data_IF_054115756559
#
_entry.id   IF_054115756559
#
_cell.length_a   1.000
_cell.length_b   1.000
_cell.length_c   1.000
_cell.angle_alpha   90.00
_cell.angle_beta   90.00
_cell.angle_gamma   90.00
#
_symmetry.space_group_name_H-M   'P 1'
#
loop_
_entity.id
_entity.type
_entity.pdbx_description
1 polymer ?
#
# COMPACT_ATOMS: atom_id res chain seq x y z
N UNK A 1 -10.93 -29.99 13.33
CA UNK A 1 -10.53 -29.03 13.95
C UNK A 1 -9.22 -28.83 13.30
N UNK A 2 -8.96 -27.02 12.91
CA UNK A 2 -8.53 -26.41 12.28
C UNK A 2 -6.91 -26.19 13.20
N UNK A 3 -5.37 -26.11 12.68
CA UNK A 3 -4.98 -25.90 13.50
C UNK A 3 -4.44 -24.11 13.47
N UNK A 4 -5.18 -24.30 12.19
CA UNK A 4 -4.60 -22.09 11.91
C UNK A 4 -5.85 -21.79 11.16
N UNK A 5 -6.62 -20.35 11.62
CA UNK A 5 -7.64 -19.62 11.44
C UNK A 5 -7.16 -18.60 10.74
N UNK A 6 -7.95 -18.28 9.37
CA UNK A 6 -7.19 -16.57 8.56
C UNK A 6 -8.61 -16.06 8.63
N UNK A 7 -8.32 -14.78 9.36
CA UNK A 7 -9.49 -13.98 9.11
C UNK A 7 -8.86 -13.17 7.72
N UNK A 8 -9.51 -13.31 6.47
CA UNK A 8 -8.53 -13.14 5.15
C UNK A 8 -9.66 -11.07 4.87
N UNK A 9 -8.94 -10.42 5.31
CA UNK A 9 -9.51 -9.44 4.51
C UNK A 9 -8.76 -8.82 3.34
N UNK A 10 -7.44 -9.50 3.14
CA UNK A 10 -6.69 -9.17 1.78
C UNK A 10 -5.94 -10.08 1.05
N UNK A 11 -4.77 -9.82 0.36
CA UNK A 11 -3.78 -10.83 -0.23
C UNK A 11 -2.55 -11.30 0.85
N UNK A 12 -2.47 -10.43 2.10
CA UNK A 12 -1.57 -10.90 2.73
C UNK A 12 -2.36 -12.13 3.68
N UNK A 13 -3.06 -12.34 3.85
CA UNK A 13 -4.20 -13.31 4.46
C UNK A 13 -4.06 -14.64 3.92
N UNK A 14 -4.49 -14.68 2.76
CA UNK A 14 -4.26 -15.60 1.46
C UNK A 14 -2.88 -15.92 1.31
N UNK A 15 -2.10 -15.43 1.52
CA UNK A 15 -0.30 -15.29 1.08
C UNK A 15 0.08 -16.61 2.60
N UNK A 16 -0.67 -16.11 3.18
CA UNK A 16 -0.38 -16.74 4.79
C UNK A 16 -0.87 -18.44 5.00
N UNK A 17 -1.76 -18.13 5.02
CA UNK A 17 -3.00 -19.33 4.45
C UNK A 17 -1.93 -19.86 3.59
N UNK A 18 -1.47 -20.27 2.43
CA UNK A 18 -1.03 -20.63 1.55
C UNK A 18 0.29 -21.46 2.29
N UNK A 19 0.98 -20.54 2.35
CA UNK A 19 2.03 -20.64 3.11
C UNK A 19 2.08 -21.54 4.27
N UNK A 20 1.11 -21.53 5.38
CA UNK A 20 1.16 -22.52 6.34
C UNK A 20 0.56 -23.90 5.87
N UNK A 21 -0.50 -24.04 5.20
CA UNK A 21 -0.97 -25.11 4.86
C UNK A 21 -0.05 -25.68 3.68
N UNK A 22 1.48 -25.23 2.65
CA UNK A 22 2.06 -25.86 2.56
C UNK A 22 3.12 -26.70 3.37
N UNK A 23 3.32 -26.45 4.55
CA UNK A 23 3.98 -26.53 5.75
C UNK A 23 3.05 -27.58 6.52
N UNK A 24 1.77 -28.59 6.21
CA UNK A 24 1.28 -28.91 6.48
C UNK A 24 0.42 -28.83 7.95
N UNK A 25 -0.05 -27.57 8.04
CA UNK A 25 -0.80 -26.91 8.90
C UNK A 25 -2.04 -27.01 8.15
N UNK A 26 -2.92 -27.45 8.99
CA UNK A 26 -4.84 -27.81 8.32
C UNK A 26 -5.24 -26.11 8.74
N UNK A 27 -5.65 -25.49 7.80
CA UNK A 27 -5.89 -23.91 7.70
C UNK A 27 -7.53 -23.98 6.82
N UNK A 28 -8.03 -22.91 7.99
CA UNK A 28 -9.30 -22.42 7.53
C UNK A 28 -9.45 -21.17 7.57
N UNK A 29 -9.92 -20.59 5.86
CA UNK A 29 -9.90 -19.23 5.84
C UNK A 29 -11.21 -18.36 6.03
N UNK A 30 -11.12 -17.58 6.56
CA UNK A 30 -12.41 -17.20 6.76
C UNK A 30 -12.37 -15.42 6.28
N UNK A 31 -13.68 -15.65 5.36
CA UNK A 31 -13.65 -14.38 4.51
C UNK A 31 -14.89 -13.64 4.95
N UNK A 32 -15.29 -12.36 4.61
CA UNK A 32 -16.24 -11.46 4.85
C UNK A 32 -17.04 -11.11 2.78
N UNK A 33 -15.78 -10.80 2.47
CA UNK A 33 -16.07 -10.60 0.54
C UNK A 33 -15.29 -11.36 0.68
N UNK A 34 -15.43 -11.22 -0.85
CA UNK A 34 -14.87 -11.68 -2.48
C UNK A 34 -13.51 -10.73 -2.49
N UNK A 35 -12.05 -10.91 -2.51
CA UNK A 35 -11.07 -10.43 -3.06
C UNK A 35 -11.08 -9.82 -4.58
N UNK A 36 -10.46 -8.75 -4.69
CA UNK A 36 -10.32 -8.54 -6.29
C UNK A 36 -9.47 -9.09 -7.24
N UNK A 37 -10.08 -9.41 -8.33
CA UNK A 37 -9.08 -9.68 -9.09
C UNK A 37 -8.05 -9.45 -9.47
N UNK A 38 -7.70 -8.10 -9.31
CA UNK A 38 -6.64 -7.63 -10.13
C UNK A 38 -6.20 -6.84 -8.49
N UNK A 39 -4.55 -7.06 -8.30
CA UNK A 39 -3.88 -6.76 -6.90
C UNK A 39 -2.86 -5.47 -7.88
N UNK A 40 -3.06 -4.16 -6.97
CA UNK A 40 -2.31 -3.76 -7.33
C UNK A 40 -0.93 -3.41 -6.36
N UNK A 41 0.64 -3.11 -6.83
CA UNK A 41 1.53 -2.96 -6.03
C UNK A 41 2.63 -4.54 -6.63
N UNK A 42 3.83 -3.95 -5.97
CA UNK A 42 5.01 -4.96 -6.16
C UNK A 42 4.83 -6.19 -5.49
N UNK A 43 4.91 -7.42 -6.40
CA UNK A 43 4.57 -8.91 -5.97
C UNK A 43 6.50 -9.32 -5.58
N UNK A 44 6.50 -9.35 -4.87
CA UNK A 44 8.19 -9.60 -4.39
C UNK A 44 9.15 -11.02 -4.94
N UNK A 45 9.39 -11.37 -5.54
CA UNK A 45 10.03 -12.56 -6.65
C UNK A 45 10.03 -13.82 -4.87
N UNK A 46 10.72 -13.55 -3.50
CA UNK A 46 10.43 -14.30 -3.02
C UNK A 46 9.44 -15.01 -2.58
N UNK A 47 8.24 -14.08 -2.62
CA UNK A 47 6.64 -14.29 -2.26
C UNK A 47 6.31 -15.30 -3.45
N UNK A 48 6.54 -14.68 -4.64
CA UNK A 48 6.28 -15.79 -5.56
C UNK A 48 6.49 -16.79 -5.69
N UNK A 49 7.97 -17.43 -5.72
CA UNK A 49 8.46 -18.51 -5.61
C UNK A 49 8.15 -19.20 -4.93
N UNK A 50 7.73 -18.97 -3.25
CA UNK A 50 7.36 -19.37 -2.32
C UNK A 50 6.53 -20.25 -2.30
N UNK A 51 5.21 -19.29 -3.00
CA UNK A 51 4.10 -19.54 -3.56
C UNK A 51 3.68 -20.75 -4.69
N UNK A 52 4.95 -20.87 -5.35
CA UNK A 52 5.22 -21.86 -6.79
C UNK A 52 4.43 -20.96 -7.92
N UNK A 53 3.79 -19.82 -7.71
CA UNK A 53 3.14 -18.93 -8.87
C UNK A 53 3.83 -18.01 -9.32
N UNK A 54 3.84 -17.88 -10.74
CA UNK A 54 4.68 -16.97 -11.63
C UNK A 54 2.87 -16.46 -12.14
N UNK A 55 3.16 -14.83 -11.28
CA UNK A 55 1.95 -13.86 -11.64
C UNK A 55 2.46 -12.87 -12.94
N UNK A 56 1.37 -12.51 -13.48
CA UNK A 56 1.57 -11.81 -14.64
C UNK A 56 1.69 -10.43 -13.96
N UNK A 57 2.51 -9.74 -14.14
CA UNK A 57 3.00 -8.25 -13.77
C UNK A 57 2.71 -7.40 -15.19
N UNK A 58 1.96 -6.32 -15.12
CA UNK A 58 1.56 -5.35 -15.63
C UNK A 58 2.21 -4.20 -15.28
N UNK A 59 2.31 -2.53 -16.12
CA UNK A 59 2.55 -1.64 -15.90
C UNK A 59 1.60 -0.72 -16.75
N UNK A 60 0.79 0.05 -16.77
CA UNK A 60 0.35 0.72 -17.57
C UNK A 60 1.85 1.49 -18.77
N UNK A 61 1.59 1.77 -19.74
CA UNK A 61 2.47 2.36 -21.08
C UNK A 61 2.11 3.25 -21.68
N UNK A 62 1.91 4.55 -21.42
CA UNK A 62 2.33 5.33 -20.59
C UNK A 62 2.37 5.15 -19.07
N UNK A 63 3.12 5.19 -18.00
CA UNK A 63 3.10 4.82 -16.77
C UNK A 63 2.19 5.85 -16.12
N UNK A 64 2.44 7.20 -16.56
CA UNK A 64 1.88 8.32 -15.82
C UNK A 64 1.20 9.26 -17.40
N UNK A 65 0.25 10.10 -17.18
CA UNK A 65 0.21 10.97 -18.10
C UNK A 65 -0.51 12.26 -17.40
N UNK A 66 0.03 13.35 -17.34
CA UNK A 66 -0.38 14.60 -16.62
C UNK A 66 -0.04 15.80 -17.68
N UNK A 67 -1.50 15.95 -18.07
CA UNK A 67 -1.90 16.79 -19.43
C UNK A 67 -1.04 16.20 -20.88
N UNK A 68 -0.16 17.09 -21.02
CA UNK A 68 1.19 16.63 -22.76
C UNK A 68 1.85 15.91 -22.12
N UNK A 69 2.41 15.83 -20.79
CA UNK A 69 3.59 15.57 -20.53
C UNK A 69 3.26 13.82 -19.96
N UNK A 70 3.89 12.91 -20.55
CA UNK A 70 3.83 11.20 -20.38
C UNK A 70 5.31 10.91 -20.29
N UNK A 71 4.88 9.68 -19.30
CA UNK A 71 5.90 9.10 -18.56
C UNK A 71 5.96 7.62 -19.04
N UNK A 72 7.22 7.23 -19.85
CA UNK A 72 7.05 5.59 -20.56
C UNK A 72 7.90 4.82 -19.54
N UNK A 73 7.68 3.39 -19.51
CA UNK A 73 8.84 2.24 -18.82
C UNK A 73 10.32 2.49 -19.83
N UNK A 74 10.13 3.09 -20.72
CA UNK A 74 11.06 3.49 -21.80
C UNK A 74 11.79 4.95 -21.31
N UNK A 75 13.04 5.06 -20.68
CA UNK A 75 13.97 5.78 -20.25
C UNK A 75 13.70 7.06 -21.39
N UNK A 76 14.09 6.74 -23.02
CA UNK A 76 14.46 7.53 -23.88
C UNK A 76 12.77 8.86 -24.11
N UNK A 77 11.90 7.91 -24.38
CA UNK A 77 10.55 8.35 -24.43
C UNK A 77 10.18 9.40 -23.22
N UNK A 78 10.53 8.68 -22.05
CA UNK A 78 10.16 9.89 -21.01
C UNK A 78 11.46 10.98 -21.28
N UNK A 79 12.65 10.98 -21.05
CA UNK A 79 13.67 11.94 -21.44
C UNK A 79 12.35 12.75 -22.82
N UNK A 80 12.48 12.46 -23.80
CA UNK A 80 12.05 13.31 -24.65
C UNK A 80 10.05 13.73 -24.44
N UNK A 81 9.85 13.27 -23.65
CA UNK A 81 8.67 14.03 -23.30
C UNK A 81 8.43 15.23 -22.40
N UNK A 82 9.43 15.01 -21.14
CA UNK A 82 9.87 15.70 -20.29
C UNK A 82 11.14 16.90 -21.12
N UNK A 83 11.43 16.91 -22.71
CA UNK A 83 12.23 17.75 -22.85
C UNK A 83 11.36 19.01 -23.26
N UNK A 84 10.26 18.64 -23.64
CA UNK A 84 8.94 19.65 -24.43
C UNK A 84 8.85 20.84 -23.18
N UNK A 85 9.15 20.29 -21.84
CA UNK A 85 8.76 21.21 -20.92
C UNK A 85 10.00 21.89 -20.11
N UNK A 86 11.16 20.78 -20.20
CA UNK A 86 12.39 21.34 -19.45
C UNK A 86 13.66 20.32 -20.17
N UNK A 87 14.29 21.24 -20.46
CA UNK A 87 15.87 20.47 -21.51
C UNK A 87 16.41 20.33 -20.45
N UNK A 88 16.78 20.99 -19.10
CA UNK A 88 17.18 20.50 -17.76
C UNK A 88 16.67 19.44 -17.23
N UNK A 89 15.73 19.17 -16.69
CA UNK A 89 15.28 17.86 -16.44
C UNK A 89 14.79 17.19 -17.59
N UNK A 90 14.73 17.09 -18.40
CA UNK A 90 15.10 15.91 -19.55
C UNK A 90 16.84 15.34 -19.37
N UNK A 91 17.84 16.04 -18.90
CA UNK A 91 19.24 15.53 -18.66
C UNK A 91 19.18 15.09 -17.33
N UNK A 92 18.31 15.62 -15.94
CA UNK A 92 18.18 15.34 -14.85
C UNK A 92 17.52 13.55 -14.49
N UNK A 93 16.49 13.30 -15.33
CA UNK A 93 15.60 12.48 -15.44
C UNK A 93 16.36 10.92 -15.07
N UNK A 94 17.21 10.90 -15.83
CA UNK A 94 18.06 9.24 -15.83
C UNK A 94 19.16 9.00 -14.38
N UNK A 95 19.32 10.28 -14.51
CA UNK A 95 20.08 9.93 -12.66
C UNK A 95 19.38 10.24 -11.64
N UNK A 96 18.38 11.02 -11.66
CA UNK A 96 17.20 10.88 -10.47
C UNK A 96 17.02 9.46 -10.59
N UNK A 97 16.40 8.88 -11.82
CA UNK A 97 15.65 7.52 -11.90
C UNK A 97 16.69 6.50 -11.51
N UNK A 98 17.94 6.56 -11.77
CA UNK A 98 19.04 5.85 -11.10
C UNK A 98 19.67 5.82 -9.62
N UNK A 99 19.17 6.95 -9.20
CA UNK A 99 19.52 7.18 -7.76
C UNK A 99 18.72 6.61 -6.86
N UNK A 100 17.06 6.87 -7.40
CA UNK A 100 15.57 6.20 -7.07
C UNK A 100 15.78 4.85 -6.90
N UNK A 101 16.40 4.23 -7.72
CA UNK A 101 16.21 2.53 -8.19
C UNK A 101 17.53 2.22 -7.32
N UNK A 102 18.55 2.94 -6.95
CA UNK A 102 19.90 2.14 -6.04
C UNK A 102 19.40 2.33 -4.10
N UNK A 103 18.28 3.28 -3.98
CA UNK A 103 17.49 3.72 -3.02
C UNK A 103 16.56 2.42 -2.65
N UNK A 104 15.76 1.93 -3.72
CA UNK A 104 14.52 1.19 -4.01
C UNK A 104 14.96 -0.23 -3.18
N UNK A 105 16.33 -0.72 -4.35
CA UNK A 105 16.64 -2.30 -4.28
C UNK A 105 16.86 -2.22 -2.70
N UNK A 106 17.37 -1.35 -2.06
CA UNK A 106 17.54 -1.64 -0.19
C UNK A 106 16.40 -1.85 0.30
N UNK A 107 14.82 -0.99 0.06
CA UNK A 107 13.78 -1.39 0.84
C UNK A 107 13.16 -2.55 0.35
N UNK A 108 13.24 -2.99 -1.37
CA UNK A 108 12.82 -4.04 -1.50
C UNK A 108 13.27 -5.56 -0.95
N UNK A 109 14.63 -5.15 -0.41
CA UNK A 109 15.67 -5.96 0.24
C UNK A 109 14.91 -6.58 1.40
N UNK A 110 14.31 -5.12 2.33
CA UNK A 110 14.09 -5.33 3.44
C UNK A 110 12.69 -5.75 3.82
N UNK A 111 11.58 -5.72 2.68
CA UNK A 111 10.35 -5.72 2.76
C UNK A 111 10.02 -7.04 2.53
N UNK A 112 10.60 -8.32 2.28
CA UNK A 112 10.70 -9.58 2.00
C UNK A 112 11.50 -10.53 3.29
N UNK A 113 11.83 -9.52 4.49
CA UNK A 113 12.01 -10.15 6.31
C UNK A 113 11.20 -9.50 6.73
N UNK A 114 11.19 -10.01 8.06
CA UNK A 114 10.76 -8.99 9.42
C UNK A 114 11.12 -7.63 9.38
N UNK A 115 10.63 -6.95 9.77
CA UNK A 115 10.92 -5.52 10.27
C UNK A 115 12.40 -5.75 11.37
N UNK A 116 13.50 -4.79 10.90
CA UNK A 116 15.14 -4.91 11.18
C UNK A 116 14.73 -4.65 13.00
N UNK A 117 15.20 -4.67 14.04
CA UNK A 117 15.60 -4.25 15.13
C UNK A 117 16.99 -3.54 15.04
N UNK A 118 16.50 -2.43 15.84
CA UNK A 118 17.37 -1.56 15.85
C UNK A 118 18.78 -2.03 16.42
N UNK A 119 18.98 -2.94 16.69
CA UNK A 119 20.12 -3.76 17.17
C UNK A 119 20.53 -5.10 16.15
N UNK A 120 19.98 -5.10 14.74
CA UNK A 120 20.20 -5.91 14.02
C UNK A 120 21.65 -5.75 13.22
N UNK A 121 22.54 -6.05 13.64
CA UNK A 121 23.99 -5.85 12.88
C UNK A 121 23.92 -6.38 11.44
N UNK A 122 23.19 -7.41 10.71
CA UNK A 122 23.05 -7.50 9.69
C UNK A 122 22.39 -6.75 8.77
N UNK A 123 21.06 -5.74 9.59
CA UNK A 123 20.69 -4.39 8.59
C UNK A 123 21.89 -3.21 9.32
N UNK A 124 22.73 -3.24 9.84
CA UNK A 124 23.82 -1.90 10.10
C UNK A 124 25.04 -2.18 8.66
N UNK A 125 24.99 -3.87 8.92
CA UNK A 125 26.30 -4.40 7.22
C UNK A 125 25.50 -4.18 6.23
N UNK A 126 24.33 -4.06 6.01
CA UNK A 126 23.52 -4.36 4.95
C UNK A 126 23.07 -2.43 4.45
N UNK A 127 22.72 -1.62 5.13
CA UNK A 127 23.00 -0.02 4.94
C UNK A 127 24.36 0.08 5.10
N UNK A 128 25.60 -0.27 5.63
CA UNK A 128 26.58 0.03 5.68
C UNK A 128 27.19 -0.63 3.95
N UNK A 129 26.85 -1.57 3.09
CA UNK A 129 27.44 -1.95 1.87
C UNK A 129 26.93 -0.56 0.97
N UNK A 130 26.10 0.20 0.93
CA UNK A 130 25.68 1.26 0.22
C UNK A 130 26.58 2.39 0.02
N UNK A 131 27.76 2.37 1.44
CA UNK A 131 28.60 3.10 1.25
C UNK A 131 28.26 4.61 1.86
N UNK A 132 29.39 5.32 2.17
CA UNK A 132 28.98 6.98 2.67
C UNK A 132 27.68 7.30 1.50
N UNK A 133 28.30 7.43 0.65
CA UNK A 133 27.28 8.36 -0.45
C UNK A 133 25.83 7.84 -0.46
N UNK A 134 25.90 6.92 -0.67
CA UNK A 134 24.57 6.20 -0.23
C UNK A 134 23.32 6.02 0.80
N UNK A 135 24.64 6.26 1.92
CA UNK A 135 23.99 6.12 3.25
C UNK A 135 23.36 7.66 3.56
N UNK A 136 24.18 8.55 3.04
CA UNK A 136 23.91 10.15 3.02
C UNK A 136 22.77 10.39 2.06
N UNK A 137 22.21 10.06 1.00
CA UNK A 137 21.06 9.63 0.06
C UNK A 137 20.28 9.29 0.79
N UNK A 138 19.95 7.81 1.57
CA UNK A 138 18.95 7.23 2.28
C UNK A 138 18.45 8.70 3.50
N UNK A 139 19.62 8.90 4.13
CA UNK A 139 19.28 9.33 5.73
C UNK A 139 18.81 11.24 5.00
N UNK A 140 19.25 12.09 3.68
CA UNK A 140 18.50 12.89 3.50
C UNK A 140 17.49 12.50 2.55
N UNK A 141 17.21 11.62 2.21
CA UNK A 141 15.89 11.32 1.25
C UNK A 141 14.61 10.90 2.14
N UNK A 142 14.85 10.18 3.06
CA UNK A 142 13.63 9.75 3.91
C UNK A 142 12.86 10.67 4.13
N UNK A 143 13.52 11.63 5.37
CA UNK A 143 12.67 12.33 6.17
C UNK A 143 12.28 13.82 5.61
N UNK A 144 12.58 13.68 4.24
CA UNK A 144 12.55 15.06 3.39
C UNK A 144 10.64 15.22 2.79
N UNK A 145 10.31 16.26 2.85
CA UNK A 145 9.48 16.67 2.14
C UNK A 145 9.62 15.87 0.53
N UNK A 146 8.51 15.87 -0.07
CA UNK A 146 8.68 15.77 -1.57
C UNK A 146 8.74 16.80 -2.03
N UNK A 147 8.48 17.76 -1.93
CA UNK A 147 8.47 19.05 -2.74
C UNK A 147 9.47 19.23 -2.53
N UNK A 148 10.71 19.91 -1.74
CA UNK A 148 12.00 19.95 -1.79
C UNK A 148 12.54 19.00 -2.30
N UNK A 149 12.37 17.71 -2.40
CA UNK A 149 12.92 16.64 -3.08
C UNK A 149 12.64 16.95 -4.81
N UNK A 150 11.64 17.01 -4.76
CA UNK A 150 11.89 17.17 -6.38
C UNK A 150 11.99 18.60 -7.23
N UNK A 151 11.92 19.99 -6.23
CA UNK A 151 12.66 21.13 -6.11
C UNK A 151 14.49 21.12 -6.56
N UNK A 152 14.78 20.00 -5.55
CA UNK A 152 16.30 19.70 -6.01
C UNK A 152 16.55 19.58 -7.16
N UNK A 153 15.77 19.00 -8.16
CA UNK A 153 15.71 17.79 -9.23
C UNK A 153 15.66 18.71 -10.21
N UNK A 154 13.92 19.28 -10.45
CA UNK A 154 13.41 19.94 -11.45
C UNK A 154 12.53 21.09 -11.39
N UNK A 155 12.50 21.89 -12.57
CA UNK A 155 12.06 23.09 -12.22
C UNK A 155 10.46 22.95 -13.34
N UNK A 156 10.22 21.88 -14.02
CA UNK A 156 8.83 21.77 -14.62
C UNK A 156 7.80 21.57 -14.14
N UNK A 157 7.08 22.08 -13.26
CA UNK A 157 5.72 21.89 -12.15
C UNK A 157 4.94 21.12 -13.01
N UNK A 158 4.68 20.88 -14.00
CA UNK A 158 3.87 19.63 -14.59
C UNK A 158 4.43 17.84 -14.11
N UNK A 159 5.66 18.04 -14.03
CA UNK A 159 6.55 16.85 -13.72
C UNK A 159 6.43 16.66 -12.44
N UNK A 160 6.78 17.98 -11.40
CA UNK A 160 6.92 17.83 -10.10
C UNK A 160 5.62 17.80 -9.56
N UNK A 161 4.58 18.18 -10.03
CA UNK A 161 2.81 18.52 -9.64
C UNK A 161 2.48 16.68 -9.50
N UNK A 162 2.95 15.81 -11.10
CA UNK A 162 2.33 14.94 -11.04
C UNK A 162 3.44 13.83 -10.30
N UNK A 163 4.61 13.80 -10.00
CA UNK A 163 5.38 13.23 -9.01
C UNK A 163 4.43 13.23 -7.29
N UNK A 164 4.60 14.57 -7.04
CA UNK A 164 3.77 15.11 -5.76
C UNK A 164 2.82 14.25 -5.63
N UNK A 165 2.06 14.12 -6.52
CA UNK A 165 0.64 13.69 -6.16
C UNK A 165 0.78 12.17 -6.10
N UNK A 166 1.41 11.59 -6.60
CA UNK A 166 2.10 10.01 -6.12
C UNK A 166 2.61 9.88 -5.08
N UNK A 167 3.58 10.65 -4.31
CA UNK A 167 3.93 10.68 -3.54
C UNK A 167 2.81 10.77 -2.16
N UNK A 168 1.79 11.87 -2.05
CA UNK A 168 0.94 11.77 -1.24
C UNK A 168 -0.31 11.05 -1.46
N UNK A 169 -0.31 9.86 -1.97
CA UNK A 169 -1.08 8.92 -2.64
C UNK A 169 -1.89 8.37 -1.29
N UNK A 170 -3.57 8.59 -0.71
CA UNK A 170 -3.86 7.81 0.15
C UNK A 170 -3.04 8.26 1.67
N UNK A 171 -2.74 9.90 1.61
CA UNK A 171 -1.98 10.02 2.75
C UNK A 171 -2.96 11.65 3.57
N UNK A 172 -3.41 11.49 4.51
CA UNK A 172 -3.52 12.88 4.91
C UNK A 172 -2.36 13.97 5.19
N UNK A 173 -1.60 14.04 4.43
CA UNK A 173 -0.12 14.87 4.32
C UNK A 173 -0.04 15.51 3.02
N UNK A 174 0.45 16.48 3.35
CA UNK A 174 0.68 17.20 1.94
C UNK A 174 1.67 17.29 1.15
N UNK A 175 2.45 18.01 -0.16
CA UNK A 175 3.85 17.68 -0.45
C UNK A 175 4.53 17.86 -0.05
N UNK A 176 4.69 19.40 1.49
CA UNK A 176 5.64 19.92 1.84
C UNK A 176 5.41 19.27 3.36
N UNK A 177 4.60 18.22 3.48
CA UNK A 177 5.07 17.23 4.71
C UNK A 177 6.59 16.46 4.19
N UNK A 178 6.73 16.30 6.10
CA UNK A 178 8.18 15.69 5.91
C UNK A 178 8.11 14.28 5.90
N UNK A 179 8.88 13.30 5.07
CA UNK A 179 8.80 12.08 5.03
C UNK A 179 8.37 11.52 3.93
N UNK A 180 7.30 12.60 2.92
CA UNK A 180 6.83 11.94 1.66
C UNK A 180 7.48 11.71 0.74
N UNK A 181 9.03 12.28 0.24
CA UNK A 181 10.00 11.72 -0.38
C UNK A 181 9.95 10.12 -0.52
N UNK A 182 10.01 9.59 1.05
CA UNK A 182 10.16 8.21 1.65
C UNK A 182 8.82 7.87 0.51
N UNK A 183 7.66 7.82 0.33
CA UNK A 183 6.79 7.63 0.11
C UNK A 183 6.81 6.79 -1.55
N UNK A 184 7.18 7.97 -2.17
CA UNK A 184 7.41 7.89 -3.67
C UNK A 184 8.41 6.85 -4.12
N UNK A 185 9.57 6.97 -2.82
CA UNK A 185 10.79 5.91 -2.86
C UNK A 185 10.11 4.19 -2.86
N UNK A 186 9.05 4.51 -1.78
CA UNK A 186 8.64 3.30 -1.20
C UNK A 186 7.49 2.55 -2.56
N UNK A 187 6.76 3.39 -2.99
CA UNK A 187 6.11 2.44 -4.73
C UNK A 187 7.05 2.56 -5.78
N UNK A 188 8.59 2.94 -5.52
CA UNK A 188 9.66 2.95 -6.26
C UNK A 188 10.12 1.53 -6.31
N UNK A 189 10.40 0.78 -4.96
CA UNK A 189 10.52 -0.13 -4.48
C UNK A 189 10.26 -1.27 -5.49
N UNK A 190 11.16 -2.10 -6.52
CA UNK A 190 10.68 -3.29 -7.37
C UNK A 190 10.36 -2.72 -8.42
N UNK A 191 9.90 -2.13 -8.66
CA UNK A 191 9.63 -1.26 -9.88
C UNK A 191 11.16 -1.14 -10.83
N UNK A 192 10.71 -0.79 -12.52
CA UNK A 192 12.13 -0.60 -13.24
C UNK A 192 12.80 0.96 -13.18
N UNK A 193 13.93 0.95 -13.19
CA UNK A 193 14.18 2.64 -13.29
C UNK A 193 13.27 3.55 -13.84
N UNK A 194 12.77 5.04 -13.35
CA UNK A 194 11.73 5.80 -13.93
C UNK A 194 10.47 5.51 -13.71
N UNK A 195 9.79 4.20 -13.12
CA UNK A 195 9.03 3.83 -13.11
C UNK A 195 8.33 3.96 -11.28
N UNK A 196 7.67 5.10 -11.09
CA UNK A 196 7.30 5.53 -9.42
C UNK A 196 5.43 5.16 -9.30
N UNK A 197 4.77 4.47 -10.76
CA UNK A 197 3.23 3.80 -10.30
C UNK A 197 3.69 2.21 -9.79
N UNK A 198 2.87 2.04 -9.21
CA UNK A 198 3.29 0.37 -8.56
C UNK A 198 2.60 -0.20 -10.05
N UNK A 199 2.48 -1.25 -9.90
CA UNK A 199 2.27 -2.76 -10.74
C UNK A 199 1.19 -2.98 -10.44
N UNK A 200 0.01 -3.62 -11.75
CA UNK A 200 -0.94 -4.36 -11.27
C UNK A 200 -0.74 -5.76 -11.50
N UNK A 201 -0.77 -7.24 -10.83
CA UNK A 201 -0.98 -8.77 -10.85
C UNK A 201 -2.38 -9.21 -10.93
N UNK A 202 -2.46 -10.15 -11.26
CA UNK A 202 -3.59 -11.31 -11.31
C UNK A 202 -2.91 -12.43 -9.72
N UNK A 203 -2.34 -11.75 -9.51
CA UNK A 203 -2.24 -12.95 -7.82
C UNK A 203 -3.40 -13.49 -6.99
N UNK A 204 -3.91 -12.51 -7.40
CA UNK A 204 -5.64 -12.50 -5.99
C UNK A 204 -6.09 -13.79 -7.18
N UNK A 205 -6.08 -13.96 -7.51
CA UNK A 205 -6.89 -14.48 -8.97
C UNK A 205 -6.10 -16.52 -8.66
N UNK A 206 -4.84 -15.97 -8.45
CA UNK A 206 -3.85 -17.42 -8.47
C UNK A 206 -4.19 -18.07 -7.28
N UNK A 207 -4.68 -17.28 -5.79
CA UNK A 207 -4.69 -17.42 -5.08
C UNK A 207 -6.21 -18.18 -4.62
N UNK A 208 -7.37 -18.36 -5.28
CA UNK A 208 -8.57 -19.04 -5.26
C UNK A 208 -8.46 -19.94 -4.99
N UNK A 209 -9.17 -20.77 -4.53
CA UNK A 209 -9.49 -22.22 -4.49
C UNK A 209 -9.03 -23.02 -3.58
N UNK A 210 -9.05 -22.17 -2.36
CA UNK A 210 -9.03 -23.27 -1.26
C UNK A 210 -10.22 -22.76 -0.57
N UNK A 211 -10.09 -23.98 0.94
CA UNK A 211 -11.73 -23.95 1.89
C UNK A 211 -11.97 -22.48 2.61
N UNK A 212 -12.85 -21.60 1.98
CA UNK A 212 -13.63 -20.79 2.52
C UNK A 212 -14.47 -20.90 3.25
N UNK A 213 -14.55 -20.49 4.60
CA UNK A 213 -15.72 -20.30 5.23
C UNK A 213 -16.46 -18.46 4.99
N UNK A 214 -17.45 -18.63 4.36
CA UNK A 214 -17.95 -16.92 3.81
C UNK A 214 -18.43 -16.86 5.50
N UNK A 215 -18.49 -15.72 5.81
CA UNK A 215 -18.94 -15.07 6.87
C UNK A 215 -18.33 -14.28 7.93
N UNK A 216 -18.96 -12.95 8.13
CA UNK A 216 -18.29 -12.02 8.92
C UNK A 216 -17.52 -12.44 10.80
N UNK A 217 -16.88 -12.51 10.70
CA UNK A 217 -16.16 -12.47 12.65
C UNK A 217 -16.98 -11.49 13.33
N UNK A 218 -17.37 -11.94 14.07
CA UNK A 218 -18.02 -11.30 15.15
C UNK A 218 -17.24 -10.89 16.62
N UNK A 219 -16.34 -12.21 16.73
CA UNK A 219 -14.88 -11.91 18.05
C UNK A 219 -14.09 -12.84 17.68
N UNK A 220 -13.29 -13.07 18.43
CA UNK A 220 -11.98 -13.92 18.26
C UNK A 220 -12.06 -14.48 19.69
N UNK A 221 -12.12 -15.89 19.94
CA UNK A 221 -12.43 -16.59 20.91
C UNK A 221 -10.71 -16.52 21.91
N UNK A 222 -11.04 -16.16 22.97
CA UNK A 222 -9.44 -16.36 24.09
C UNK A 222 -9.89 -16.91 25.32
N UNK A 223 -9.08 -17.98 25.49
CA UNK A 223 -9.07 -18.57 26.78
C UNK A 223 -7.40 -19.00 27.67
N UNK A 224 -7.96 -18.20 28.48
CA UNK A 224 -6.76 -18.14 29.36
C UNK A 224 -5.18 -17.56 28.48
N UNK A 225 -5.25 -16.58 28.17
CA UNK A 225 -4.58 -15.31 27.23
C UNK A 225 -4.26 -15.93 25.96
N UNK A 226 -4.75 -17.17 25.78
CA UNK A 226 -4.74 -17.46 24.47
C UNK A 226 -6.00 -17.61 23.32
N UNK A 227 -5.53 -18.12 21.80
CA UNK A 227 -6.93 -18.06 21.32
C UNK A 227 -7.31 -19.44 21.29
N UNK A 228 -8.47 -19.68 20.83
CA UNK A 228 -8.84 -20.68 20.63
C UNK A 228 -10.09 -20.95 19.36
N UNK A 229 -9.99 -19.79 18.36
CA UNK A 229 -10.76 -19.90 17.11
C UNK A 229 -11.20 -18.54 17.02
N UNK A 230 -11.92 -18.32 16.42
CA UNK A 230 -13.41 -17.29 16.13
C UNK A 230 -14.71 -17.63 16.12
N UNK A 231 -15.58 -16.42 16.36
CA UNK A 231 -16.95 -17.15 16.40
C UNK A 231 -17.61 -15.75 14.59
N UNK A 232 -18.37 -16.49 14.14
CA UNK A 232 -18.62 -15.73 13.27
C UNK A 232 -20.60 -15.04 13.70
N UNK A 233 -20.47 -13.99 13.19
CA UNK A 233 -21.85 -12.99 13.30
C UNK A 233 -23.37 -13.86 13.30
N UNK A 234 -23.47 -15.31 12.40
CA UNK A 234 -24.13 -16.65 12.31
C UNK A 234 -24.44 -17.19 13.89
N UNK A 235 -23.08 -16.68 14.63
CA UNK A 235 -22.77 -17.91 15.99
C UNK A 235 -22.08 -19.17 16.04
N UNK A 236 -21.91 -19.31 14.15
CA UNK A 236 -21.09 -20.59 14.27
C UNK A 236 -19.45 -20.10 14.59
N UNK A 237 -19.12 -21.56 15.13
CA UNK A 237 -17.20 -21.34 16.13
C UNK A 237 -16.56 -22.21 14.99
N UNK A 238 -15.21 -21.39 14.65
CA UNK A 238 -14.35 -21.75 13.60
C UNK A 238 -13.21 -21.79 14.67
N UNK A 239 -13.08 -22.92 15.19
CA UNK A 239 -11.59 -23.75 16.26
C UNK A 239 -10.79 -23.52 15.64
N UNK A 240 -9.82 -23.43 16.31
CA UNK A 240 -8.03 -22.95 16.01
C UNK A 240 -7.18 -22.25 17.07
N UNK A 241 -5.75 -23.11 17.34
CA UNK A 241 -5.02 -22.58 18.02
C UNK A 241 -4.54 -21.56 17.58
N UNK A 242 -4.48 -21.07 16.42
CA UNK A 242 -3.46 -19.97 15.81
C UNK A 242 -4.89 -19.35 15.18
N UNK A 243 -4.65 -18.09 15.39
CA UNK A 243 -5.57 -17.26 14.35
C UNK A 243 -4.25 -16.12 13.91
N UNK A 244 -4.87 -15.79 12.26
CA UNK A 244 -3.95 -14.98 11.62
C UNK A 244 -4.65 -13.94 10.82
N UNK A 245 -4.89 -12.53 11.77
CA UNK A 245 -5.61 -11.42 11.15
C UNK A 245 -4.98 -10.85 10.49
N UNK A 246 -6.12 -10.20 8.58
CA UNK A 246 -5.57 -9.63 8.07
C UNK A 246 -6.48 -8.54 7.63
N UNK A 247 -6.78 -8.13 9.06
CA UNK A 247 -8.12 -6.72 9.08
C UNK A 247 -7.06 -5.86 9.59
N UNK A 248 -7.64 -4.55 9.90
CA UNK A 248 -6.85 -3.77 10.62
C UNK A 248 -5.98 -4.12 11.92
N UNK A 249 -5.41 -3.77 12.69
CA UNK A 249 -5.13 -3.93 14.08
C UNK A 249 -6.33 -4.04 15.03
N UNK A 250 -6.60 -2.21 14.67
CA UNK A 250 -8.04 -1.57 15.16
C UNK A 250 -8.99 -2.64 15.82
N UNK A 251 -9.78 -2.60 14.31
CA UNK A 251 -10.49 -4.42 14.15
C UNK A 251 -10.24 -5.74 15.04
N UNK A 252 -9.19 -5.53 14.75
CA UNK A 252 -8.57 -6.99 15.52
C UNK A 252 -8.55 -7.01 16.87
N UNK A 253 -8.27 -6.04 17.49
CA UNK A 253 -7.93 -6.15 18.71
C UNK A 253 -8.55 -5.11 20.10
N UNK A 254 -9.32 -4.15 19.11
CA UNK A 254 -10.53 -3.60 19.97
C UNK A 254 -11.63 -3.92 19.37
N UNK A 255 -12.07 -4.70 18.37
CA UNK A 255 -12.83 -4.93 18.39
C UNK A 255 -13.46 -6.67 18.38
N UNK A 256 -12.55 -6.83 17.86
CA UNK A 256 -13.00 -8.47 17.57
C UNK A 256 -12.82 -9.17 19.27
N UNK A 257 -11.41 -8.63 19.80
CA UNK A 257 -11.32 -9.43 21.10
C UNK A 257 -11.66 -8.49 21.99
N UNK A 258 -12.50 -9.36 22.99
CA UNK A 258 -12.81 -8.74 24.19
C UNK A 258 -11.25 -7.51 25.08
N UNK A 259 -11.94 -6.59 25.64
CA UNK A 259 -11.12 -5.51 26.18
C UNK A 259 -10.53 -5.98 26.94
N UNK A 260 -10.87 -6.78 28.32
CA UNK A 260 -10.19 -7.53 29.55
C UNK A 260 -8.40 -8.41 29.11
N UNK A 261 -8.76 -8.79 27.69
CA UNK A 261 -7.14 -9.26 27.53
C UNK A 261 -5.74 -8.53 26.88
N UNK A 262 -6.36 -7.30 26.89
CA UNK A 262 -5.62 -6.18 26.29
C UNK A 262 -5.32 -4.81 27.62
N UNK A 263 -3.64 -5.44 27.59
CA UNK A 263 -3.28 -3.70 28.41
C UNK A 263 -3.51 -2.71 27.82
N UNK A 264 -3.89 -1.43 28.69
CA UNK A 264 -4.82 -0.52 28.58
C UNK A 264 -3.90 0.59 27.37
N UNK A 265 -2.28 0.40 27.52
CA UNK A 265 -1.55 1.07 26.89
C UNK A 265 -1.76 0.86 25.61
N UNK A 266 -1.73 -0.46 25.49
CA UNK A 266 -1.15 -1.18 23.99
C UNK A 266 -2.56 -0.89 23.64
N UNK A 267 -3.81 -0.62 24.62
CA UNK A 267 -5.32 -0.67 23.40
C UNK A 267 -5.48 0.61 22.85
N UNK A 268 -4.63 1.97 23.87
CA UNK A 268 -4.34 3.43 23.44
C UNK A 268 -3.59 3.49 22.07
N UNK A 269 -2.40 2.64 22.41
CA UNK A 269 -1.80 3.07 21.21
C UNK A 269 -2.30 2.57 20.17
N UNK A 270 -3.00 1.04 20.04
CA UNK A 270 -3.19 0.71 18.97
C UNK A 270 -4.71 1.49 18.39
N UNK A 271 -5.23 2.43 19.51
CA UNK A 271 -6.37 3.18 18.68
C UNK A 271 -5.63 4.29 18.36
N UNK A 272 -4.99 5.45 18.41
CA UNK A 272 -4.21 5.95 17.94
C UNK A 272 -3.42 5.71 16.17
N UNK A 273 -3.24 4.65 15.92
CA UNK A 273 -2.74 4.16 14.46
C UNK A 273 -3.44 4.74 13.67
N UNK A 274 -2.61 5.96 12.70
CA UNK A 274 -3.37 6.68 11.49
C UNK A 274 -4.21 5.86 10.56
N UNK A 275 -5.29 5.49 10.25
CA UNK A 275 -5.29 4.77 8.79
C UNK A 275 -6.63 5.81 8.09
N UNK A 276 -6.33 7.50 8.39
CA UNK A 276 -7.13 8.60 7.71
C UNK A 276 -6.78 8.36 6.35
N UNK A 277 -6.58 7.55 5.74
CA UNK A 277 -7.01 7.78 3.78
C UNK A 277 -8.05 8.84 3.45
N UNK A 278 -7.93 10.26 2.96
CA UNK A 278 -8.78 11.09 2.65
C UNK A 278 -8.74 10.48 0.77
N UNK A 279 -8.88 9.15 0.73
CA UNK A 279 -9.12 9.57 -0.53
C UNK A 279 -10.42 8.81 -0.93
N UNK A 280 -11.18 9.37 -1.76
CA UNK A 280 -12.38 8.48 -2.25
C UNK A 280 -11.77 7.85 -3.62
N UNK A 281 -12.46 6.23 -3.96
CA UNK A 281 -12.24 5.47 -4.83
C UNK A 281 -13.70 4.92 -5.27
N UNK A 282 -13.63 5.90 -6.66
CA UNK A 282 -14.44 5.51 -7.47
C UNK A 282 -14.69 4.70 -9.05
N UNK A 283 -15.09 3.41 -8.94
CA UNK A 283 -15.04 2.81 -10.41
C UNK A 283 -16.15 3.39 -11.15
N UNK A 284 -15.92 3.40 -12.38
CA UNK A 284 -16.22 4.12 -13.76
C UNK A 284 -16.34 2.89 -14.47
N UNK A 285 -17.75 2.80 -14.93
CA UNK A 285 -17.66 1.72 -16.12
C UNK A 285 -18.02 2.65 -17.86
N UNK A 286 -17.40 2.42 -18.66
CA UNK A 286 -17.65 3.81 -19.78
C UNK A 286 -17.96 3.18 -21.50
N UNK A 287 -18.77 3.74 -22.10
CA UNK A 287 -19.35 3.14 -22.87
C UNK A 287 -18.20 2.54 -24.03
N UNK A 288 -16.80 3.14 -23.67
CA UNK A 288 -15.53 2.88 -24.94
C UNK A 288 -14.95 3.03 -23.94
N UNK A 289 -13.39 2.63 -24.34
CA UNK A 289 -12.31 2.79 -23.63
C UNK A 289 -11.98 4.33 -23.64
N UNK A 290 -11.37 4.99 -22.54
CA UNK A 290 -10.17 6.58 -22.98
C UNK A 290 -9.25 6.11 -23.93
N UNK A 291 -8.63 7.58 -24.31
CA UNK A 291 -7.60 7.45 -25.42
C UNK A 291 -6.43 7.31 -24.37
N UNK A 292 -6.24 6.93 -23.28
CA UNK A 292 -5.12 6.55 -22.20
C UNK A 292 -5.19 5.50 -21.10
N UNK A 293 -4.36 5.45 -20.69
CA UNK A 293 -4.36 4.21 -19.37
C UNK A 293 -4.39 4.76 -18.25
N UNK A 294 -3.51 5.98 -17.94
CA UNK A 294 -3.26 6.46 -16.87
C UNK A 294 -3.40 8.18 -17.06
N UNK A 295 -4.14 9.02 -16.43
CA UNK A 295 -4.43 9.91 -16.38
C UNK A 295 -4.50 10.76 -14.61
N UNK A 296 -3.42 11.66 -14.77
CA UNK A 296 -2.98 12.40 -13.03
C UNK A 296 -3.22 13.47 -13.54
N UNK A 297 -4.75 14.65 -12.64
CA UNK A 297 -4.76 15.79 -12.71
C UNK A 297 -3.79 16.45 -11.73
N UNK A 298 -2.95 16.84 -11.42
CA UNK A 298 -1.63 17.51 -10.72
C UNK A 298 -1.07 18.36 -11.24
N UNK A 299 -1.22 19.39 -11.68
CA UNK A 299 -0.57 20.44 -12.73
C UNK A 299 0.77 21.20 -11.89
N UNK A 300 0.99 20.93 -10.44
CA UNK A 300 2.36 21.63 -9.54
C UNK A 300 2.01 21.19 -8.62
N UNK A 301 2.82 21.49 -7.55
CA UNK A 301 3.06 21.12 -6.13
C UNK A 301 2.82 22.02 -5.58
N UNK A 302 2.27 23.22 -5.86
CA UNK A 302 1.48 23.95 -5.30
C UNK A 302 -0.03 23.58 -5.39
N UNK A 303 -0.48 23.35 -6.54
CA UNK A 303 -2.28 22.84 -6.60
C UNK A 303 -1.95 21.51 -5.74
N UNK A 304 -1.04 20.54 -5.15
CA UNK A 304 -1.45 19.75 -4.76
C UNK A 304 -1.51 20.01 -2.86
N UNK A 305 -0.80 21.05 -2.50
CA UNK A 305 -0.56 21.25 -1.58
C UNK A 305 -1.86 22.14 -1.09
N UNK A 306 -2.61 23.03 -1.96
CA UNK A 306 -3.45 23.64 -2.03
C UNK A 306 -5.06 23.00 -1.99
N UNK A 307 -5.10 21.47 -2.51
CA UNK A 307 -5.88 20.51 -1.97
C UNK A 307 -5.70 20.07 -0.55
N UNK A 308 -4.77 19.73 -0.08
CA UNK A 308 -4.44 19.29 1.22
C UNK A 308 -4.71 20.61 2.17
N UNK A 309 -4.40 21.75 2.15
CA UNK A 309 -5.07 22.64 3.35
C UNK A 309 -6.39 23.00 3.09
N UNK A 310 -7.50 22.58 1.96
CA UNK A 310 -8.60 22.46 2.16
C UNK A 310 -9.13 21.28 2.90
N UNK A 311 -8.69 20.06 3.13
CA UNK A 311 -9.11 18.72 3.89
C UNK A 311 -8.61 18.88 5.13
N UNK A 312 -7.25 19.94 5.64
CA UNK A 312 -7.27 20.16 7.04
C UNK A 312 -8.14 20.83 7.69
N UNK A 313 -9.02 21.70 7.04
CA UNK A 313 -10.23 22.33 7.56
C UNK A 313 -11.29 21.81 7.28
N UNK A 314 -11.57 20.37 6.59
CA UNK A 314 -12.58 19.61 6.63
C UNK A 314 -13.67 20.13 4.99
N UNK A 315 -12.78 20.88 4.61
CA UNK A 315 -13.55 21.42 3.31
C UNK A 315 -13.05 20.40 1.62
N UNK A 316 -14.14 19.87 1.31
CA UNK A 316 -13.90 19.51 -0.10
C UNK A 316 -13.19 20.32 -0.79
N UNK A 317 -11.93 20.25 -1.75
CA UNK A 317 -11.02 20.96 -2.50
C UNK A 317 -12.32 21.03 -3.79
N UNK A 318 -11.95 22.58 -4.52
CA UNK A 318 -13.25 22.89 -5.57
C UNK A 318 -11.44 22.58 -6.30
N UNK A 319 -10.48 21.87 -6.43
CA UNK A 319 -9.50 21.76 -7.34
C UNK A 319 -8.90 20.03 -6.82
N UNK A 320 -9.52 19.23 -6.51
CA UNK A 320 -9.34 17.70 -6.24
C UNK A 320 -7.52 17.51 -7.10
N UNK A 321 -7.06 16.37 -6.72
CA UNK A 321 -6.14 15.77 -6.88
C UNK A 321 -6.65 14.59 -7.07
N UNK A 322 -6.61 14.40 -8.43
CA UNK A 322 -7.25 12.81 -8.99
C UNK A 322 -6.44 11.88 -10.07
N UNK A 323 -6.33 10.70 -9.88
CA UNK A 323 -5.37 9.82 -10.33
C UNK A 323 -6.14 8.79 -11.02
N UNK A 324 -6.42 8.44 -11.87
CA UNK A 324 -7.14 7.58 -12.73
C UNK A 324 -6.31 6.45 -13.93
N UNK A 325 -6.99 5.13 -13.56
CA UNK A 325 -6.00 3.73 -14.68
C UNK A 325 -7.09 3.25 -14.85
N UNK A 326 -7.04 3.21 -16.57
CA UNK A 326 -8.14 2.43 -17.04
C UNK A 326 -7.77 1.05 -17.39
N UNK A 327 -8.53 0.18 -17.71
CA UNK A 327 -8.30 -1.51 -18.06
C UNK A 327 -9.82 -1.23 -19.17
N UNK A 328 -9.08 -1.33 -20.28
CA UNK A 328 -10.33 -1.14 -21.30
C UNK A 328 -11.52 0.05 -20.98
N UNK A 329 -12.75 0.14 -20.61
CA UNK A 329 -13.73 0.74 -20.63
C UNK A 329 -13.98 0.91 -19.29
N UNK A 330 -13.23 0.22 -18.01
CA UNK A 330 -13.29 0.09 -16.65
C UNK A 330 -12.34 1.33 -16.49
N UNK A 331 -12.54 2.36 -15.14
CA UNK A 331 -11.77 3.17 -15.10
C UNK A 331 -11.61 3.22 -13.27
N UNK A 332 -10.56 2.96 -12.96
CA UNK A 332 -10.78 2.71 -11.31
C UNK A 332 -9.89 4.27 -10.60
N UNK A 333 -10.66 5.16 -10.35
CA UNK A 333 -10.26 7.11 -10.23
C UNK A 333 -10.34 7.16 -9.01
N UNK A 334 -9.30 7.99 -8.13
CA UNK A 334 -8.84 7.84 -7.05
C UNK A 334 -9.15 9.65 -6.75
N UNK A 335 -9.37 10.08 -6.17
CA UNK A 335 -9.59 11.44 -5.92
C UNK A 335 -9.42 11.71 -4.45
N UNK A 336 -8.13 12.67 -4.16
CA UNK A 336 -7.38 12.49 -3.15
C UNK A 336 -8.38 13.60 -2.52
N UNK A 337 -8.07 13.83 -0.90
CA UNK A 337 -8.00 15.27 -0.21
C UNK A 337 -9.82 14.89 0.01
N UNK A 338 -10.82 13.95 -0.04
CA UNK A 338 -11.93 14.06 0.09
C UNK A 338 -12.52 13.57 1.70
N UNK A 339 -12.94 14.53 2.51
CA UNK A 339 -13.28 14.50 3.92
C UNK A 339 -14.30 13.44 4.07
N UNK A 340 -14.00 13.25 5.51
CA UNK A 340 -14.92 11.84 5.91
C UNK A 340 -16.62 12.14 5.63
N UNK A 341 -17.02 11.04 4.92
CA UNK A 341 -18.57 11.15 4.46
C UNK A 341 -18.78 12.17 3.46
N UNK A 342 -17.84 12.44 2.58
CA UNK A 342 -17.79 13.46 1.37
C UNK A 342 -18.11 12.95 0.40
N UNK A 343 -18.75 13.51 -1.17
CA UNK A 343 -19.04 12.72 -2.09
C UNK A 343 -17.31 13.70 -2.74
N UNK A 344 -16.85 12.97 -3.71
CA UNK A 344 -15.76 13.00 -4.69
C UNK A 344 -16.17 13.24 -5.79
N UNK A 345 -15.77 14.99 -6.23
CA UNK A 345 -16.16 15.40 -7.24
C UNK A 345 -15.28 15.05 -8.53
N UNK A 346 -16.26 14.58 -9.88
CA UNK A 346 -15.29 14.15 -11.12
C UNK A 346 -15.14 15.33 -12.52
N UNK A 347 -15.67 16.70 -11.60
CA UNK A 347 -15.69 17.58 -12.67
C UNK A 347 -14.50 17.66 -13.74
N UNK A 348 -13.64 17.79 -12.78
CA UNK A 348 -12.26 17.93 -13.46
C UNK A 348 -12.06 17.10 -14.66
N UNK A 349 -12.28 15.73 -13.86
CA UNK A 349 -11.60 14.34 -15.08
C UNK A 349 -13.09 13.74 -16.35
N UNK A 350 -14.58 14.65 -16.18
CA UNK A 350 -15.56 14.23 -17.19
C UNK A 350 -15.21 14.94 -18.24
N UNK A 351 -13.66 15.84 -18.76
CA UNK A 351 -13.60 16.07 -20.18
C UNK A 351 -12.96 15.24 -20.86
N UNK A 352 -11.98 14.05 -19.60
CA UNK A 352 -11.42 13.36 -20.32
C UNK A 352 -11.95 11.93 -20.69
N UNK A 353 -13.24 12.03 -20.57
CA UNK A 353 -14.22 10.71 -20.35
C UNK A 353 -15.13 10.58 -21.37
N UNK A 354 -15.27 9.27 -22.10
CA UNK A 354 -16.37 8.59 -22.77
C UNK A 354 -17.75 9.19 -21.89
N UNK A 355 -18.66 8.78 -22.69
CA UNK A 355 -19.85 8.53 -21.95
C UNK A 355 -19.62 7.59 -20.59
N UNK A 356 -20.17 7.74 -19.40
CA UNK A 356 -20.29 7.01 -18.18
C UNK A 356 -21.77 6.21 -18.43
N UNK A 357 -21.70 4.87 -17.98
CA UNK A 357 -22.81 4.04 -18.33
C UNK A 357 -22.91 3.51 -16.93
N UNK A 358 -22.00 3.24 -15.90
CA UNK A 358 -22.18 2.95 -14.14
C UNK A 358 -21.29 3.40 -14.02
N UNK A 359 -21.64 4.21 -12.15
CA UNK A 359 -20.65 4.55 -11.21
C UNK A 359 -20.73 3.99 -10.11
N UNK A 360 -19.69 3.48 -9.35
CA UNK A 360 -19.81 3.11 -7.59
C UNK A 360 -18.86 3.23 -6.77
N UNK A 361 -18.98 3.91 -6.01
CA UNK A 361 -18.25 4.18 -4.79
C UNK A 361 -17.59 3.10 -4.25
N UNK A 362 -16.36 2.62 -4.04
CA UNK A 362 -15.40 1.87 -3.47
C UNK A 362 -15.58 1.82 -2.44
N UNK A 363 -16.06 1.36 -1.51
CA UNK A 363 -16.27 1.58 -0.22
C UNK A 363 -15.17 0.61 0.56
N UNK A 364 -14.38 1.34 2.11
CA UNK A 364 -13.26 0.17 2.59
C UNK A 364 -12.52 1.21 2.58
N UNK A 365 -11.53 1.21 3.71
CA UNK A 365 -9.95 1.87 3.69
C UNK A 365 -9.25 1.68 2.68
N UNK A 366 -8.38 2.21 1.55
CA UNK A 366 -7.10 1.18 1.14
C UNK A 366 -6.10 0.95 1.70
N UNK A 367 -6.04 1.37 2.68
CA UNK A 367 -4.87 1.06 3.57
C UNK A 367 -5.31 0.98 4.86
N UNK A 368 -5.19 -0.29 5.45
CA UNK A 368 -5.61 -0.39 7.15
C UNK A 368 -4.84 0.22 8.16
N UNK A 369 -3.53 1.36 7.43
CA UNK A 369 -3.02 1.96 8.02
C UNK A 369 -2.00 2.85 7.52
N UNK A 370 -1.94 4.01 7.51
CA UNK A 370 -1.12 5.26 6.70
C UNK A 370 -0.54 5.30 6.61
N UNK A 371 0.49 4.82 5.61
CA UNK A 371 2.42 4.86 5.05
C UNK A 371 2.79 5.86 4.67
N UNK A 372 2.87 6.68 6.19
CA UNK A 372 3.88 7.69 6.65
C UNK A 372 5.23 6.93 7.59
N UNK A 373 5.94 7.85 7.06
CA UNK A 373 7.36 7.31 7.55
C UNK A 373 7.89 7.39 9.33
N UNK A 374 6.97 7.52 9.96
CA UNK A 374 6.73 7.67 11.50
C UNK A 374 5.22 6.13 12.16
N UNK A 375 5.39 5.44 10.77
CA UNK A 375 4.53 4.48 10.99
C UNK A 375 5.44 3.45 9.63
N UNK A 376 6.61 3.53 9.34
CA UNK A 376 6.80 2.70 8.75
C UNK A 376 8.08 1.83 9.04
N UNK A 377 8.60 0.58 8.68
CA UNK A 377 9.37 0.04 9.06
C UNK A 377 9.30 -1.12 10.52
N UNK A 378 9.75 -0.44 11.34
CA UNK A 378 10.04 -0.99 12.65
C UNK A 378 9.04 -0.14 13.81
N UNK A 379 8.75 0.66 13.06
CA UNK A 379 7.44 1.51 14.09
C UNK A 379 5.90 1.05 13.15
N UNK A 380 6.03 0.16 12.35
CA UNK A 380 4.84 -0.27 11.67
C UNK A 380 3.87 -1.55 12.32
N UNK A 381 2.69 -1.77 12.86
CA UNK A 381 2.12 -0.49 12.93
C UNK A 381 2.08 0.53 14.24
N UNK A 382 3.06 -0.34 15.15
CA UNK A 382 3.56 -0.15 16.80
C UNK A 382 4.67 -0.74 16.52
N UNK A 383 5.67 -0.04 17.11
CA UNK A 383 7.13 -1.08 18.14
C UNK A 383 6.82 -2.40 18.14
N UNK A 384 5.63 -2.40 19.36
CA UNK A 384 5.52 -3.51 20.07
C UNK A 384 4.76 -4.69 19.21
N UNK A 385 4.16 -4.44 17.81
CA UNK A 385 3.39 -4.94 17.03
C UNK A 385 4.32 -5.04 15.51
N UNK A 386 5.57 -5.13 15.34
CA UNK A 386 6.02 -4.93 14.32
C UNK A 386 6.66 -6.43 13.90
N UNK A 387 6.11 -7.55 15.01
CA UNK A 387 7.00 -8.87 14.62
C UNK A 387 5.71 -9.66 14.42
N UNK A 388 4.69 -9.03 14.20
CA UNK A 388 3.54 -9.56 13.54
C UNK A 388 3.11 -10.45 14.74
N UNK A 389 3.37 -10.25 15.76
CA UNK A 389 3.27 -11.38 17.17
C UNK A 389 2.10 -10.11 17.72
N UNK A 390 0.95 -10.88 18.38
CA UNK A 390 0.35 -10.02 20.03
C UNK A 390 0.93 -10.04 20.95
N UNK A 391 0.39 -9.74 22.28
CA UNK A 391 0.64 -10.16 23.48
C UNK A 391 -0.13 -11.62 23.36
N UNK A 392 -1.53 -11.54 22.59
CA UNK A 392 -2.56 -13.23 22.93
C UNK A 392 -1.85 -13.96 22.20
N UNK A 393 -1.92 -15.17 22.90
CA UNK A 393 -1.30 -16.35 23.07
C UNK A 393 -1.77 -16.75 21.43
N UNK A 394 -0.72 -17.33 20.18
CA UNK A 394 -1.10 -17.33 18.88
C UNK A 394 -2.27 -16.68 18.01
N UNK A 395 -2.64 -15.63 18.83
CA UNK A 395 -2.83 -14.27 17.68
C UNK A 395 -2.02 -13.53 16.94
N UNK A 396 -1.79 -13.58 15.51
CA UNK A 396 -0.44 -13.07 14.42
C UNK A 396 -1.92 -12.24 13.40
N UNK A 397 -1.08 -10.90 13.59
CA UNK A 397 -1.36 -10.03 12.70
C UNK A 397 -0.59 -9.87 11.13
N UNK A 398 -1.30 -10.05 10.10
CA UNK A 398 -0.54 -9.45 8.80
C UNK A 398 -1.12 -8.66 8.15
N UNK A 399 -1.16 -8.20 6.83
CA UNK A 399 -2.09 -7.25 6.19
C UNK A 399 -1.09 -5.92 5.75
N UNK A 400 -1.94 -5.13 5.28
CA UNK A 400 -1.60 -3.82 5.01
C UNK A 400 -0.87 -2.82 6.23
N UNK A 401 -1.72 -3.12 7.16
CA UNK A 401 -1.32 -2.37 8.27
C UNK A 401 0.22 -2.58 8.72
N UNK A 402 0.73 -3.79 8.67
CA UNK A 402 1.92 -4.68 9.22
C UNK A 402 3.18 -3.82 7.97
N UNK A 403 4.15 -4.63 8.70
CA UNK A 403 5.40 -4.04 7.44
C UNK A 403 5.41 -4.99 6.70
N UNK A 404 6.50 -4.80 5.27
CA UNK A 404 6.10 -3.60 4.68
C UNK A 404 4.93 -2.19 4.31
N UNK A 405 4.01 -2.73 4.43
CA UNK A 405 2.44 -1.66 4.15
C UNK A 405 2.22 -1.66 2.89
N UNK A 406 1.42 -1.23 2.74
CA UNK A 406 0.57 -1.42 1.19
C UNK A 406 1.26 -0.93 0.07
N UNK A 407 1.09 -1.84 -0.76
CA UNK A 407 1.56 -1.76 -2.27
C UNK A 407 3.29 -2.70 -2.65
N UNK A 408 3.41 -3.53 -1.42
CA UNK A 408 4.04 -4.59 -1.20
C UNK A 408 3.12 -6.05 -1.62
N UNK A 409 2.98 -6.52 -2.74
CA UNK A 409 1.65 -7.38 -2.19
C UNK A 409 2.53 -8.69 -1.71
N UNK A 410 1.46 -9.30 -1.08
CA UNK A 410 2.01 -10.54 -0.11
C UNK A 410 3.12 -10.39 1.16
N UNK A 411 3.76 -9.60 1.25
CA UNK A 411 5.18 -9.69 1.78
C UNK A 411 4.89 -9.67 3.35
N UNK A 412 3.84 -8.97 3.70
CA UNK A 412 3.43 -9.09 5.26
C UNK A 412 2.56 -10.25 5.44
N UNK A 413 2.22 -11.03 4.86
CA UNK A 413 1.37 -12.48 4.76
C UNK A 413 2.79 -13.34 5.38
N UNK A 414 3.89 -13.42 4.13
CA UNK A 414 4.75 -14.24 3.92
C UNK A 414 5.84 -14.27 4.84
N UNK A 415 5.78 -13.27 5.37
CA UNK A 415 6.72 -12.50 6.66
C UNK A 415 6.13 -13.36 8.06
N UNK A 416 4.86 -12.76 8.19
CA UNK A 416 4.09 -13.21 9.33
C UNK A 416 3.60 -15.02 9.22
N UNK A 417 3.71 -15.66 7.99
CA UNK A 417 3.65 -17.27 8.38
C UNK A 417 5.46 -17.74 8.76
N UNK A 418 6.05 -17.05 7.87
CA UNK A 418 7.23 -17.66 8.47
C UNK A 418 8.08 -17.20 9.91
N UNK A 419 7.30 -16.23 10.52
CA UNK A 419 7.28 -15.86 11.90
C UNK A 419 6.39 -16.66 12.80
N UNK A 420 5.47 -17.39 12.31
CA UNK A 420 4.69 -18.72 12.84
C UNK A 420 5.44 -19.68 12.91
N UNK A 421 6.06 -20.00 11.69
CA UNK A 421 6.36 -21.67 11.84
C UNK A 421 7.73 -21.69 12.21
N UNK A 422 8.52 -20.37 12.85
CA UNK A 422 10.19 -20.33 14.12
C UNK A 422 9.46 -20.49 15.28
N UNK A 423 8.51 -20.01 15.69
CA UNK A 423 7.46 -19.93 16.96
C UNK A 423 7.68 -21.28 17.68
#
# INVERSE_FOLDING_TARGET
MSDVVVIAGGIDGLVAAHLLAAKGRRVTIVQEEALAERTVGWVPPPVARALGLDPVIKYPDPWLRAGPLELWQDMQRSVESIRRFSPRDAGKWPEFSERMARLGKLLARIYVKPPPSLVDMSFALRVRRLGRRGMEDLMRTLPMPVAELLDDWFEADVLKGALGALAVADLQQGVRSAGTAFRLLHFHAGSPAGVFRPASSNIGALLRGRSVVSGKVARIAVRAGRVSGVVLESGEEVAGSTVVSDVSPQRTLLDLVEPGWLDPDLARAVGHIRSRGVAARVRLDLERAPDWQTLTLAPSLDYVERAYDDVKYRRASTQPVIDAVADGAAVDVSVQYVPDGGSPSLALLAPHLPAIKAQRMVHGQPHQAELALDQALWMRPLPELAGYRTPIGGLWLCGQAMHPGAGVVGASGYNCARAILRA
#
